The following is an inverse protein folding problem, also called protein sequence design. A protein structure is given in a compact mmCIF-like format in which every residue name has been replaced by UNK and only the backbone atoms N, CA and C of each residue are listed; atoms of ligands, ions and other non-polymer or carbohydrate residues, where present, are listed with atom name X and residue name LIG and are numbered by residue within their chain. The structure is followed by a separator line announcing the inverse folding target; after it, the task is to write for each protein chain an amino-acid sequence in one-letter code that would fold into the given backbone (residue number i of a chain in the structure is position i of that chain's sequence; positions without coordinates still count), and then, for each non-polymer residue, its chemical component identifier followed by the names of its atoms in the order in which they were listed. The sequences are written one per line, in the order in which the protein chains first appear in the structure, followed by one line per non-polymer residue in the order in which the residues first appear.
data_IF_109629094567
#
_entry.id   IF_109629094567
#
_cell.length_a   1.000
_cell.length_b   1.000
_cell.length_c   1.000
_cell.angle_alpha   90.00
_cell.angle_beta   90.00
_cell.angle_gamma   90.00
#
_symmetry.space_group_name_H-M   'P 1'
#
loop_
_entity.id
_entity.type
_entity.pdbx_description
1 polymer ?
#
# COMPACT_ATOMS: atom_id res chain seq x y z
N UNK A 1 -35.73 9.04 -14.86
CA UNK A 1 -35.45 8.68 -13.86
C UNK A 1 -34.09 7.61 -13.17
N UNK A 2 -34.39 6.53 -13.72
CA UNK A 2 -33.16 6.07 -13.53
C UNK A 2 -31.57 6.16 -14.31
N UNK A 3 -31.44 6.89 -14.78
CA UNK A 3 -30.14 7.51 -16.23
C UNK A 3 -29.44 8.21 -15.23
N UNK A 4 -30.59 9.78 -14.29
CA UNK A 4 -29.84 10.45 -14.06
C UNK A 4 -29.51 10.25 -12.31
N UNK A 5 -29.99 9.24 -11.66
CA UNK A 5 -29.75 8.62 -10.50
C UNK A 5 -27.88 7.37 -10.77
N UNK A 6 -28.00 7.01 -11.82
CA UNK A 6 -26.94 6.20 -12.12
C UNK A 6 -25.40 7.86 -12.57
N UNK A 7 -26.12 9.05 -13.12
CA UNK A 7 -24.89 9.97 -13.62
C UNK A 7 -24.77 10.78 -11.93
N UNK A 8 -25.61 10.14 -11.27
CA UNK A 8 -25.58 10.95 -9.79
C UNK A 8 -24.46 10.19 -8.84
N UNK A 9 -24.86 8.65 -9.09
CA UNK A 9 -24.28 7.95 -8.40
C UNK A 9 -22.72 7.95 -9.17
N UNK A 10 -22.27 7.99 -10.06
CA UNK A 10 -20.86 8.04 -11.20
C UNK A 10 -20.21 9.57 -10.29
N UNK A 11 -20.85 10.38 -10.66
CA UNK A 11 -20.34 11.90 -9.95
C UNK A 11 -19.63 12.06 -8.54
N UNK A 12 -20.67 11.62 -7.87
CA UNK A 12 -19.81 10.82 -6.06
C UNK A 12 -19.10 10.13 -6.16
N UNK A 13 -19.01 9.19 -6.75
CA UNK A 13 -18.04 8.31 -7.06
C UNK A 13 -16.07 8.99 -7.63
N UNK A 14 -16.48 9.57 -8.46
CA UNK A 14 -15.13 10.46 -9.14
C UNK A 14 -15.15 11.89 -7.85
N UNK A 15 -15.91 12.83 -7.59
CA UNK A 15 -15.54 13.37 -6.50
C UNK A 15 -14.73 13.11 -5.16
N UNK A 16 -15.14 11.48 -4.81
CA UNK A 16 -14.32 11.05 -3.66
C UNK A 16 -12.90 10.85 -3.85
N UNK A 17 -12.62 10.54 -5.60
CA UNK A 17 -11.24 9.97 -5.97
C UNK A 17 -10.67 11.46 -6.16
N UNK A 18 -11.09 12.49 -5.67
CA UNK A 18 -10.23 14.07 -6.09
C UNK A 18 -9.50 14.20 -4.69
N UNK A 19 -9.38 13.35 -3.85
CA UNK A 19 -8.29 13.52 -2.69
C UNK A 19 -6.89 13.51 -3.31
N UNK A 20 -6.42 14.67 -2.62
CA UNK A 20 -5.10 14.85 -2.88
C UNK A 20 -4.08 12.79 -2.68
N UNK A 21 -3.29 12.32 -3.49
CA UNK A 21 -2.63 11.55 -3.43
C UNK A 21 -1.58 11.80 -2.22
N UNK A 22 -1.46 11.18 -1.33
CA UNK A 22 -0.11 11.31 -0.35
C UNK A 22 0.57 10.22 -1.08
N UNK A 23 2.26 10.25 -1.24
CA UNK A 23 2.93 9.15 -1.43
C UNK A 23 2.83 8.76 -0.19
N UNK A 24 3.14 6.99 0.37
CA UNK A 24 3.33 6.61 1.37
C UNK A 24 4.68 6.72 1.50
N UNK A 25 5.44 7.39 2.88
CA UNK A 25 6.56 7.48 2.95
C UNK A 25 7.32 6.32 3.65
N UNK A 26 6.92 5.34 3.54
CA UNK A 26 7.06 4.02 4.32
C UNK A 26 6.80 2.90 4.10
N UNK A 27 7.90 2.00 4.21
CA UNK A 27 7.58 0.70 4.28
C UNK A 27 6.53 -0.01 2.77
N UNK A 28 6.28 -1.25 3.25
CA UNK A 28 5.56 -1.91 1.62
C UNK A 28 3.98 -1.00 2.27
N UNK A 29 3.62 -0.23 0.91
CA UNK A 29 2.34 0.06 0.92
C UNK A 29 1.10 -1.09 1.24
N UNK A 30 0.04 -0.35 1.43
CA UNK A 30 -1.33 -1.37 1.83
C UNK A 30 -1.61 -2.04 0.37
N UNK A 31 -1.25 -1.63 -0.82
CA UNK A 31 -1.39 -2.13 -2.30
C UNK A 31 0.34 -3.41 -2.35
N UNK A 32 0.01 -4.58 -2.24
CA UNK A 32 0.91 -5.42 -2.82
C UNK A 32 0.95 -5.60 -4.15
N UNK A 33 1.34 -5.75 -4.69
CA UNK A 33 1.84 -5.99 -6.11
C UNK A 33 1.03 -7.33 -6.27
N UNK A 34 0.20 -7.85 -7.24
CA UNK A 34 -0.64 -9.06 -7.03
C UNK A 34 -1.56 -9.79 -6.58
N UNK A 35 -1.88 -8.68 -5.20
CA UNK A 35 -2.72 -8.96 -4.05
C UNK A 35 -4.18 -8.64 -5.23
N UNK A 36 -4.54 -8.60 -5.87
CA UNK A 36 -5.82 -8.89 -6.73
C UNK A 36 -5.60 -9.28 -7.99
N UNK A 37 -4.50 -9.92 -8.54
CA UNK A 37 -4.54 -11.05 -9.42
C UNK A 37 -5.48 -11.70 -9.90
N UNK A 38 -5.36 -12.72 -11.23
CA UNK A 38 -5.99 -13.75 -11.34
C UNK A 38 -7.01 -14.14 -10.16
N UNK A 39 -8.17 -14.61 -10.35
CA UNK A 39 -9.34 -15.46 -9.64
C UNK A 39 -9.32 -14.13 -8.55
N UNK A 40 -9.10 -12.98 -8.12
CA UNK A 40 -9.49 -12.26 -6.88
C UNK A 40 -10.70 -11.94 -6.99
N UNK A 41 -11.50 -11.94 -8.42
CA UNK A 41 -12.70 -11.46 -8.30
C UNK A 41 -13.82 -12.76 -8.25
N UNK A 42 -13.54 -14.04 -7.95
CA UNK A 42 -14.13 -14.88 -8.40
C UNK A 42 -14.96 -15.17 -6.69
N UNK A 43 -15.82 -15.37 -6.19
CA UNK A 43 -16.54 -15.44 -4.81
C UNK A 43 -16.17 -16.23 -4.18
N UNK A 44 -15.71 -16.32 -2.78
CA UNK A 44 -15.32 -16.89 -2.60
C UNK A 44 -16.41 -18.09 -1.38
N UNK A 45 -16.06 -19.18 -0.86
CA UNK A 45 -16.82 -19.72 -0.06
C UNK A 45 -17.45 -18.66 1.39
N UNK A 46 -18.56 -18.61 1.76
CA UNK A 46 -19.14 -17.93 3.08
C UNK A 46 -18.54 -18.13 3.87
N UNK A 47 -18.28 -17.47 4.97
CA UNK A 47 -17.87 -17.90 6.21
C UNK A 47 -16.38 -16.80 6.76
N UNK A 48 -15.70 -17.22 7.42
CA UNK A 48 -14.84 -16.94 8.06
C UNK A 48 -13.29 -17.64 7.02
N UNK A 49 -12.55 -16.98 7.14
CA UNK A 49 -11.10 -16.98 6.20
C UNK A 49 -9.80 -16.47 7.14
N UNK A 50 -8.43 -17.06 7.20
CA UNK A 50 -8.06 -16.65 7.52
C UNK A 50 -6.58 -17.13 6.48
N UNK A 51 -5.92 -15.64 6.17
CA UNK A 51 -4.84 -15.71 4.99
C UNK A 51 -3.43 -15.53 5.24
N UNK A 52 -2.47 -15.94 4.60
CA UNK A 52 -0.87 -15.85 5.37
C UNK A 52 -0.71 -15.21 4.00
N UNK A 53 0.28 -13.88 4.02
CA UNK A 53 0.67 -13.57 2.79
C UNK A 53 2.17 -13.40 3.26
N UNK A 54 3.08 -14.19 2.48
CA UNK A 54 4.73 -13.99 3.00
C UNK A 54 5.12 -13.43 1.75
N UNK A 55 5.55 -11.68 1.79
CA UNK A 55 6.16 -11.14 1.21
C UNK A 55 6.86 -10.29 1.30
N UNK A 56 8.09 -10.08 -0.02
CA UNK A 56 9.78 -9.82 0.50
C UNK A 56 9.68 -8.33 -0.73
N UNK A 57 10.10 -6.93 -0.12
CA UNK A 57 10.02 -6.24 -1.38
C UNK A 57 11.73 -5.83 -1.25
N UNK A 58 12.29 -5.64 -2.22
CA UNK A 58 13.36 -4.97 -2.42
C UNK A 58 13.58 -4.09 -3.70
N UNK A 59 14.31 -2.67 -3.21
CA UNK A 59 13.87 -2.42 -3.99
C UNK A 59 15.24 -1.21 -4.10
N UNK A 60 15.82 -0.36 -5.41
CA UNK A 60 16.95 0.84 -4.95
C UNK A 60 16.44 1.65 -5.87
N UNK A 61 17.09 2.59 -5.93
CA UNK A 61 17.11 3.82 -6.69
C UNK A 61 18.18 4.81 -6.87
N UNK A 62 19.09 5.58 -7.87
CA UNK A 62 20.25 5.32 -7.80
C UNK A 62 19.92 6.81 -8.95
N UNK A 63 20.37 8.28 -8.81
CA UNK A 63 20.59 9.05 -8.98
C UNK A 63 22.15 10.31 -9.20
N UNK A 64 22.25 10.49 -10.38
CA UNK A 64 23.86 11.22 -10.62
C UNK A 64 23.01 12.39 -11.14
N UNK A 65 23.36 13.38 -10.92
CA UNK A 65 23.54 14.70 -11.08
C UNK A 65 24.57 16.15 -11.30
N UNK A 66 24.41 16.08 -13.09
CA UNK A 66 26.25 17.23 -12.89
C UNK A 66 25.66 18.41 -13.18
N UNK A 67 26.97 19.08 -12.37
CA UNK A 67 26.45 20.46 -12.11
C UNK A 67 27.28 21.25 -13.49
N UNK A 68 27.03 22.85 -13.58
CA UNK A 68 27.86 23.40 -14.53
C UNK A 68 29.39 23.24 -13.58
N UNK A 69 30.31 23.07 -14.67
CA UNK A 69 31.68 22.99 -14.25
C UNK A 69 32.14 21.31 -13.49
N UNK A 70 31.25 20.60 -14.09
CA UNK A 70 31.66 19.08 -14.19
C UNK A 70 32.10 18.64 -12.79
N UNK A 71 31.33 18.75 -11.91
CA UNK A 71 30.54 18.30 -10.77
C UNK A 71 29.66 17.72 -10.48
N UNK A 72 29.91 16.39 -9.97
CA UNK A 72 28.85 15.43 -9.91
C UNK A 72 28.35 15.41 -8.40
N UNK A 73 26.67 15.07 -8.34
CA UNK A 73 26.19 14.67 -6.81
C UNK A 73 25.79 13.23 -7.58
N UNK A 74 26.31 12.28 -7.04
CA UNK A 74 25.47 10.77 -6.85
C UNK A 74 24.63 10.42 -5.63
N UNK A 75 23.61 10.14 -5.71
CA UNK A 75 22.66 9.58 -4.48
C UNK A 75 21.98 8.26 -4.83
N UNK A 76 22.31 7.63 -3.77
CA UNK A 76 21.11 5.77 -3.89
C UNK A 76 20.76 5.79 -2.33
N UNK A 77 19.60 5.04 -2.95
CA UNK A 77 18.78 4.66 -1.75
C UNK A 77 18.33 3.06 -2.33
N UNK A 78 18.64 2.20 -0.85
CA UNK A 78 18.21 0.86 -1.55
C UNK A 78 17.21 0.62 0.32
N UNK A 79 16.51 -0.18 0.20
CA UNK A 79 15.32 -0.79 0.92
C UNK A 79 14.86 -1.92 1.04
N UNK A 80 15.40 -2.79 1.60
CA UNK A 80 14.73 -4.66 2.08
C UNK A 80 13.99 -4.34 2.89
N UNK A 81 12.53 -4.94 2.77
CA UNK A 81 11.25 -5.32 3.44
C UNK A 81 10.58 -6.55 3.49
N UNK A 82 10.70 -7.48 4.58
CA UNK A 82 10.23 -9.02 4.61
C UNK A 82 8.99 -8.88 5.50
N UNK A 83 7.78 -8.77 5.06
CA UNK A 83 6.81 -8.90 5.56
C UNK A 83 5.63 -9.87 5.57
N UNK A 84 5.38 -10.59 6.89
CA UNK A 84 4.10 -11.26 6.81
C UNK A 84 3.00 -10.59 7.32
N UNK A 85 1.87 -10.56 6.34
CA UNK A 85 0.83 -10.08 6.47
C UNK A 85 -0.10 -11.67 6.47
N UNK A 86 -0.86 -11.00 7.83
CA UNK A 86 -2.30 -11.86 8.43
C UNK A 86 -3.63 -10.93 7.77
N UNK A 87 -4.61 -11.57 7.03
CA UNK A 87 -5.31 -11.08 7.03
C UNK A 87 -6.90 -12.18 7.37
N UNK A 88 -7.60 -11.30 8.47
CA UNK A 88 -8.57 -11.92 8.46
C UNK A 88 -10.07 -11.44 7.74
N UNK A 89 -10.76 -12.81 7.32
CA UNK A 89 -12.06 -12.20 6.25
C UNK A 89 -12.92 -12.74 6.23
N UNK A 90 -14.12 -12.56 6.10
CA UNK A 90 -15.32 -12.61 6.49
C UNK A 90 -16.25 -12.59 5.33
N UNK A 91 -16.45 -13.55 4.45
CA UNK A 91 -17.75 -13.64 3.56
C UNK A 91 -18.52 -13.99 4.05
N UNK A 92 -20.04 -13.08 3.58
CA UNK A 92 -21.37 -13.41 3.64
C UNK A 92 -22.25 -14.57 2.94
N UNK A 93 -23.41 -15.05 3.79
CA UNK A 93 -24.04 -15.91 2.61
C UNK A 93 -25.01 -15.29 1.96
N UNK A 94 -25.37 -13.84 2.45
CA UNK A 94 -26.29 -13.19 1.67
C UNK A 94 -26.05 -12.52 0.70
N UNK A 95 -26.26 -12.17 -0.77
CA UNK A 95 -25.95 -11.51 -1.45
C UNK A 95 -26.52 -10.10 -1.48
N UNK A 96 -25.71 -9.32 -1.79
CA UNK A 96 -25.67 -7.70 -1.74
C UNK A 96 -26.14 -6.72 -3.03
N UNK A 97 -27.02 -6.24 -3.92
CA UNK A 97 -26.80 -5.71 -5.02
C UNK A 97 -26.34 -7.35 -6.43
N UNK A 98 -27.23 -8.01 -5.81
CA UNK A 98 -26.60 -9.23 -6.77
C UNK A 98 -25.01 -10.27 -6.51
N UNK A 99 -24.18 -9.49 -5.75
CA UNK A 99 -22.91 -9.54 -5.48
C UNK A 99 -23.01 -9.74 -4.43
N UNK A 100 -21.64 -10.72 -3.65
CA UNK A 100 -21.37 -11.41 -2.37
C UNK A 100 -20.54 -10.55 -1.80
N UNK A 101 -20.77 -9.81 -0.72
CA UNK A 101 -19.42 -8.87 0.37
C UNK A 101 -18.79 -9.90 1.04
N UNK A 102 -17.74 -9.02 1.13
CA UNK A 102 -16.36 -10.02 1.70
C UNK A 102 -16.08 -8.39 2.77
N UNK A 103 -15.22 -8.90 3.90
CA UNK A 103 -14.96 -7.93 4.76
C UNK A 103 -13.78 -8.55 4.88
N UNK A 104 -12.65 -7.78 4.82
CA UNK A 104 -11.33 -8.12 5.63
C UNK A 104 -10.49 -6.93 6.10
N UNK A 105 -9.51 -7.69 7.41
CA UNK A 105 -8.80 -6.65 8.19
C UNK A 105 -7.44 -7.40 7.97
N UNK A 106 -6.44 -6.76 7.67
CA UNK A 106 -4.73 -7.50 7.56
C UNK A 106 -4.31 -6.40 8.41
N UNK A 107 -3.40 -7.15 8.90
CA UNK A 107 -1.93 -6.86 9.59
C UNK A 107 -1.47 -7.85 10.00
N UNK A 108 0.26 -7.44 10.18
CA UNK A 108 1.33 -8.03 9.95
C UNK A 108 2.75 -7.99 11.09
N UNK A 109 3.52 -8.88 11.33
CA UNK A 109 5.01 -8.24 11.34
C UNK A 109 5.91 -7.98 10.10
N UNK A 110 6.88 -6.96 10.28
CA UNK A 110 7.38 -6.51 9.18
C UNK A 110 8.89 -6.39 9.77
N UNK A 111 9.93 -5.95 8.85
CA UNK A 111 11.13 -5.08 9.20
C UNK A 111 11.66 -4.18 7.92
N UNK A 112 11.73 -3.05 7.80
CA UNK A 112 12.45 -2.33 6.98
C UNK A 112 13.83 -1.80 7.10
N UNK A 113 14.85 -2.55 6.19
CA UNK A 113 16.12 -2.23 6.38
C UNK A 113 16.06 -1.02 5.23
N UNK A 114 16.23 0.20 5.29
CA UNK A 114 16.73 1.43 4.02
C UNK A 114 18.46 1.84 4.38
N UNK A 115 19.18 1.80 3.13
CA UNK A 115 20.12 2.44 3.62
C UNK A 115 20.48 3.41 2.30
N UNK A 116 21.01 4.94 2.70
CA UNK A 116 20.98 5.58 1.63
C UNK A 116 22.40 6.21 1.54
N UNK A 117 23.36 6.72 0.45
CA UNK A 117 24.14 7.11 0.33
C UNK A 117 24.31 8.11 -0.67
N UNK A 118 25.34 9.39 -0.30
CA UNK A 118 25.36 10.23 -1.41
C UNK A 118 26.94 10.77 -1.24
N UNK A 119 27.15 10.69 -2.52
CA UNK A 119 28.64 11.35 -3.00
C UNK A 119 28.56 12.70 -3.64
N UNK A 120 29.70 13.73 -3.48
CA UNK A 120 30.25 14.45 -4.26
C UNK A 120 31.24 14.60 -4.99
N UNK A 121 31.57 14.44 -6.21
CA UNK A 121 32.88 14.43 -6.71
C UNK A 121 33.77 15.67 -6.23
N UNK A 122 33.53 16.77 -6.23
CA UNK A 122 34.29 18.14 -5.71
C UNK A 122 33.47 19.10 -4.64
N UNK A 123 34.18 19.13 -3.45
CA UNK A 123 35.40 18.88 -2.90
C UNK A 123 34.95 17.03 -2.73
N UNK A 124 35.74 16.30 -3.01
CA UNK A 124 35.32 14.62 -2.95
C UNK A 124 34.72 14.20 -1.21
N UNK A 125 33.46 14.72 -1.42
CA UNK A 125 33.03 14.07 -0.19
C UNK A 125 31.64 12.89 -0.22
N UNK A 126 31.77 12.16 0.68
CA UNK A 126 30.56 10.93 0.66
C UNK A 126 30.11 10.95 2.05
N UNK A 127 28.83 10.28 1.98
CA UNK A 127 28.42 10.30 3.61
C UNK A 127 27.21 8.98 2.98
N UNK A 128 26.74 8.44 4.00
CA UNK A 128 25.74 7.15 4.22
C UNK A 128 25.19 6.67 5.32
N UNK A 129 23.37 6.70 5.74
CA UNK A 129 23.06 6.47 6.44
C UNK A 129 22.57 5.09 6.43
N UNK A 130 22.13 4.04 7.63
CA UNK A 130 21.50 3.01 7.33
C UNK A 130 20.50 3.21 8.80
N UNK A 131 19.71 2.80 8.39
CA UNK A 131 18.34 2.74 9.75
C UNK A 131 17.80 1.23 9.17
N UNK A 132 17.25 0.90 10.45
CA UNK A 132 16.53 -0.35 10.19
C UNK A 132 15.44 -0.64 11.46
N UNK A 133 13.96 -0.82 11.20
CA UNK A 133 13.37 -0.94 11.89
C UNK A 133 12.47 -2.13 11.92
N UNK A 134 12.10 -2.41 12.81
CA UNK A 134 10.91 -3.65 12.98
C UNK A 134 9.72 -4.00 13.90
N UNK A 135 8.67 -4.10 13.41
CA UNK A 135 7.52 -3.75 14.53
C UNK A 135 6.27 -4.28 13.45
N UNK A 136 5.14 -4.01 13.57
CA UNK A 136 3.98 -4.32 13.41
C UNK A 136 3.58 -3.44 12.09
N UNK A 137 2.74 -3.63 10.98
CA UNK A 137 2.58 -2.73 9.97
C UNK A 137 1.51 -2.24 10.87
N UNK A 138 0.64 -0.62 9.56
CA UNK A 138 -1.00 -0.40 9.68
C UNK A 138 -1.75 -1.18 9.56
N UNK A 139 -3.03 -1.35 10.00
CA UNK A 139 -4.28 -2.19 9.90
C UNK A 139 -4.69 -1.32 8.56
N UNK A 140 -4.75 -2.71 7.77
CA UNK A 140 -5.73 -2.51 6.72
C UNK A 140 -7.43 -3.28 6.50
N UNK A 141 -8.25 -2.01 6.49
CA UNK A 141 -9.50 -2.39 6.40
C UNK A 141 -9.56 -2.92 5.01
N UNK A 142 -10.40 -3.68 4.76
CA UNK A 142 -10.79 -3.81 3.45
C UNK A 142 -12.35 -4.52 2.96
N UNK A 143 -13.03 -4.11 2.20
CA UNK A 143 -14.59 -4.42 1.61
C UNK A 143 -14.60 -4.63 0.44
N UNK A 144 -15.05 -5.47 -0.22
CA UNK A 144 -15.32 -5.91 -1.50
C UNK A 144 -16.90 -6.30 -1.82
N UNK A 145 -17.21 -6.44 -3.01
CA UNK A 145 -18.61 -7.08 -3.76
C UNK A 145 -18.39 -7.73 -4.74
N UNK A 146 -18.22 -9.06 -4.89
CA UNK A 146 -18.10 -10.33 -6.32
C UNK A 146 -18.95 -10.57 -6.48
N UNK A 147 -19.22 -10.05 -8.11
CA UNK A 147 -20.62 -10.99 -8.74
C UNK A 147 -19.77 -12.48 -9.51
N UNK A 148 -20.59 -12.46 -10.19
CA UNK A 148 -20.15 -13.86 -10.50
C UNK A 148 -21.59 -13.85 -12.13
N UNK A 149 -20.91 -13.92 -12.87
CA UNK A 149 -21.91 -14.39 -14.20
C UNK A 149 -21.40 -15.50 -15.22
N UNK A 150 -21.48 -16.43 -14.91
CA UNK A 150 -21.10 -17.93 -15.64
C UNK A 150 -19.96 -17.77 -15.90
N UNK A 151 -18.75 -17.65 -16.96
CA UNK A 151 -17.11 -17.04 -17.40
C UNK A 151 -16.48 -16.09 -16.97
N UNK A 152 -17.40 -14.95 -16.55
CA UNK A 152 -16.86 -13.88 -16.35
C UNK A 152 -17.48 -13.12 -14.37
N UNK A 153 -16.19 -13.14 -13.88
CA UNK A 153 -16.34 -12.60 -12.66
C UNK A 153 -15.57 -11.00 -12.48
N UNK A 154 -16.78 -10.24 -11.88
CA UNK A 154 -16.24 -8.67 -11.44
C UNK A 154 -16.56 -8.73 -9.79
N UNK A 155 -15.60 -7.54 -9.46
CA UNK A 155 -15.20 -7.44 -8.38
C UNK A 155 -14.80 -6.07 -8.27
N UNK A 156 -15.77 -5.12 -7.37
CA UNK A 156 -15.50 -3.51 -6.36
C UNK A 156 -14.96 -3.75 -5.27
N UNK A 157 -13.50 -3.24 -5.11
CA UNK A 157 -13.36 -3.22 -3.43
C UNK A 157 -12.93 -1.98 -3.05
N UNK A 158 -13.15 -1.55 -1.56
CA UNK A 158 -12.24 -0.43 -1.06
C UNK A 158 -11.26 -0.94 -0.09
N UNK A 159 -10.47 -0.19 0.15
CA UNK A 159 -9.27 -0.63 1.41
C UNK A 159 -8.80 0.71 1.52
N UNK A 160 -8.57 0.81 2.69
CA UNK A 160 -7.91 1.84 3.28
C UNK A 160 -6.96 1.66 4.14
N UNK A 161 -6.40 2.38 4.93
CA UNK A 161 -5.06 2.29 6.17
C UNK A 161 -5.10 2.71 7.42
N UNK A 162 -5.24 2.36 8.42
CA UNK A 162 -5.37 2.95 9.77
C UNK A 162 -3.94 2.88 10.69
N UNK A 163 -3.15 4.27 10.78
CA UNK A 163 -1.59 3.84 11.06
C UNK A 163 -1.72 3.64 12.60
N UNK A 164 -1.60 2.63 12.83
CA UNK A 164 -1.04 1.69 13.97
C UNK A 164 0.48 1.74 14.31
N UNK A 165 0.97 1.24 12.52
CA UNK A 165 2.25 0.26 12.48
C UNK A 165 3.03 1.46 13.40
N UNK A 166 4.63 1.10 13.55
CA UNK A 166 5.73 1.81 13.85
C UNK A 166 6.30 3.19 12.95
N UNK A 167 6.20 4.10 13.39
CA UNK A 167 6.31 5.29 12.83
C UNK A 167 7.41 6.14 13.61
N UNK A 168 8.35 6.59 13.19
CA UNK A 168 9.08 8.20 13.71
C UNK A 168 9.54 8.81 11.98
N UNK A 169 8.87 10.26 11.92
CA UNK A 169 9.31 11.35 11.15
C UNK A 169 11.03 11.19 10.53
N UNK A 170 11.82 11.41 11.90
CA UNK A 170 12.97 11.09 11.67
C UNK A 170 13.89 9.87 11.50
N UNK A 171 13.13 9.00 11.10
CA UNK A 171 13.77 7.51 10.53
C UNK A 171 14.01 7.53 9.05
N UNK A 172 14.69 6.90 8.64
CA UNK A 172 15.09 6.72 7.10
C UNK A 172 13.92 5.55 6.92
N UNK A 173 13.45 4.48 7.78
CA UNK A 173 12.74 3.31 7.84
C UNK A 173 11.57 3.52 8.54
N UNK A 174 10.50 3.14 7.88
CA UNK A 174 9.46 3.33 8.86
C UNK A 174 7.96 1.91 8.80
N UNK A 175 7.42 1.75 9.32
CA UNK A 175 6.35 0.64 9.04
C UNK A 175 5.14 0.76 8.33
N UNK A 176 4.86 1.89 9.06
CA UNK A 176 3.40 2.74 8.60
C UNK A 176 3.42 3.96 8.44
N UNK A 177 2.55 4.53 7.69
CA UNK A 177 2.41 5.67 7.41
C UNK A 177 2.13 7.57 8.52
N UNK A 178 2.30 6.74 9.50
CA UNK A 178 2.07 7.84 10.78
C UNK A 178 0.90 7.93 10.70
N UNK A 179 0.51 9.05 11.77
CA UNK A 179 -0.49 9.61 12.06
C UNK A 179 -1.07 10.43 11.09
N UNK A 180 -1.92 11.05 10.40
CA UNK A 180 -2.47 11.93 9.40
C UNK A 180 -2.33 13.06 9.91
N UNK A 181 -0.64 13.29 9.76
CA UNK A 181 -0.82 15.08 10.37
C UNK A 181 -1.10 15.85 9.57
N UNK A 182 -2.60 16.56 10.37
CA UNK A 182 -3.17 17.50 10.13
C UNK A 182 -2.26 19.08 10.12
N UNK A 183 -1.15 19.46 9.63
CA UNK A 183 -0.24 20.34 9.05
C UNK A 183 -1.51 21.64 8.28
N UNK A 184 -1.70 22.22 9.44
CA UNK A 184 -2.59 23.22 8.54
C UNK A 184 -1.45 24.22 8.02
#
# INVERSE_FOLDING_TARGET
MRRVLNGLVAACILAVASGTAFSDESGVPFWLSGQYASLAAVPTTPGWSLVSTAYYYNGSADKTTTFQHGNTLSTGIKSDSPLLLLQLGYATESKFLGGQPYFGLAWGPESNNTSVNASLSQPALSGSRNDNVSGGTDLYPSASLAWNNGNHNWMSYITGDIPVGTYDPTALSNLGIGALSNEV
#
